data_IF_411838041903
#
_entry.id   IF_411838041903
#
_cell.length_a   1.000
_cell.length_b   1.000
_cell.length_c   1.000
_cell.angle_alpha   90.00
_cell.angle_beta   90.00
_cell.angle_gamma   90.00
#
_symmetry.space_group_name_H-M   'P 1'
#
loop_
_entity.id
_entity.type
_entity.pdbx_description
1 polymer ?
#
# COMPACT_ATOMS: atom_id res chain seq x y z
N UNK A 1 0.99 -13.62 13.81
CA UNK A 1 0.64 -12.26 14.06
C UNK A 1 1.49 -11.67 12.58
N UNK A 2 0.64 -11.48 11.45
CA UNK A 2 0.95 -10.83 10.32
C UNK A 2 1.12 -9.10 10.57
N UNK A 3 2.30 -8.86 9.45
CA UNK A 3 2.47 -7.43 9.86
C UNK A 3 2.00 -6.80 8.32
N UNK A 4 1.09 -5.81 8.25
CA UNK A 4 0.52 -5.25 6.98
C UNK A 4 1.59 -3.65 7.09
N UNK A 5 1.63 -3.24 6.23
CA UNK A 5 1.76 -1.60 5.66
C UNK A 5 0.97 -1.47 5.14
N UNK A 6 0.20 -0.20 5.13
CA UNK A 6 -0.41 0.86 4.39
C UNK A 6 0.60 1.67 3.38
N UNK A 7 0.26 2.18 2.77
CA UNK A 7 1.02 3.18 1.70
C UNK A 7 -0.41 3.73 1.03
N UNK A 8 -0.22 5.01 1.32
CA UNK A 8 -1.40 6.00 0.85
C UNK A 8 -0.29 7.26 0.73
N UNK A 9 -0.83 8.08 -0.02
CA UNK A 9 -0.58 9.29 -0.77
C UNK A 9 -1.01 10.55 0.71
N UNK A 10 -2.62 10.34 1.07
CA UNK A 10 -3.10 11.02 1.39
C UNK A 10 -4.21 9.79 2.28
N UNK A 11 -4.75 10.80 3.38
CA UNK A 11 -5.55 10.47 4.54
C UNK A 11 -6.11 10.41 3.87
N UNK A 12 -7.31 9.88 3.43
CA UNK A 12 -8.40 9.77 3.03
C UNK A 12 -9.64 9.34 3.60
N UNK A 13 -10.79 9.29 3.49
CA UNK A 13 -11.47 8.79 3.89
C UNK A 13 -11.79 6.99 3.94
N UNK A 14 -11.28 6.88 2.41
CA UNK A 14 -11.62 5.29 2.00
C UNK A 14 -10.53 4.51 2.45
N UNK A 15 -9.41 5.71 2.81
CA UNK A 15 -8.22 5.54 3.08
C UNK A 15 -8.25 5.03 4.46
N UNK A 16 -8.46 5.49 5.41
CA UNK A 16 -8.81 5.82 6.74
C UNK A 16 -10.08 4.36 7.24
N UNK A 17 -10.67 4.61 6.46
CA UNK A 17 -11.69 3.00 6.77
C UNK A 17 -11.09 1.69 6.23
N UNK A 18 -10.27 1.85 5.29
CA UNK A 18 -9.87 0.62 5.17
C UNK A 18 -8.87 0.26 6.21
N UNK A 19 -8.02 1.00 6.87
CA UNK A 19 -7.19 1.40 7.57
C UNK A 19 -7.57 0.44 9.19
N UNK A 20 -9.00 1.30 9.07
CA UNK A 20 -9.50 0.98 10.75
C UNK A 20 -10.44 -0.33 10.45
N UNK A 21 -10.53 -1.02 9.18
CA UNK A 21 -10.85 -1.80 8.91
C UNK A 21 -9.84 -3.03 9.58
N UNK A 22 -8.78 -2.82 9.08
CA UNK A 22 -7.72 -3.85 9.63
C UNK A 22 -7.01 -3.89 10.93
N UNK A 23 -6.60 -2.83 11.32
CA UNK A 23 -6.55 -2.74 12.51
C UNK A 23 -7.61 -3.18 13.88
N UNK A 24 -8.61 -3.75 13.47
CA UNK A 24 -9.64 -4.14 14.10
C UNK A 24 -9.54 -6.13 14.09
N UNK A 25 -8.40 -6.59 13.25
CA UNK A 25 -8.37 -7.89 13.20
C UNK A 25 -7.00 -8.43 14.48
N UNK A 26 -7.52 -9.41 15.28
CA UNK A 26 -6.65 -9.45 16.39
C UNK A 26 -5.11 -9.96 15.81
N UNK A 27 -4.80 -10.30 14.71
CA UNK A 27 -4.15 -10.78 14.12
C UNK A 27 -3.07 -10.27 13.35
N UNK A 28 -3.65 -9.08 13.17
CA UNK A 28 -2.74 -7.70 12.34
C UNK A 28 -2.11 -6.52 13.11
N UNK A 29 -0.51 -6.55 12.70
CA UNK A 29 0.00 -5.64 13.47
C UNK A 29 -0.07 -4.27 11.75
N UNK A 30 -0.36 -3.49 12.06
CA UNK A 30 -0.94 -2.63 11.04
C UNK A 30 0.12 -1.13 11.11
N UNK A 31 0.85 -0.80 9.90
CA UNK A 31 1.60 0.23 9.98
C UNK A 31 1.35 1.38 8.85
N UNK A 32 1.44 2.47 8.81
CA UNK A 32 1.39 2.91 7.76
C UNK A 32 2.41 3.70 7.18
N UNK A 33 2.93 3.76 5.68
CA UNK A 33 3.35 4.84 5.00
C UNK A 33 3.03 5.97 4.00
N UNK A 34 3.35 7.31 4.23
CA UNK A 34 2.45 8.34 3.78
C UNK A 34 2.94 9.52 3.46
N UNK A 35 2.24 10.07 2.59
CA UNK A 35 3.25 11.44 2.02
C UNK A 35 2.95 12.65 3.43
N UNK A 36 1.45 12.41 3.95
CA UNK A 36 0.68 13.15 4.64
C UNK A 36 1.24 13.13 6.36
N UNK A 37 0.94 13.81 7.29
CA UNK A 37 1.12 14.29 8.40
C UNK A 37 -0.01 12.92 9.13
N UNK A 38 0.28 12.04 10.00
CA UNK A 38 -0.51 11.18 10.69
C UNK A 38 -1.41 12.01 11.65
N UNK A 39 -1.23 12.91 11.99
CA UNK A 39 -2.07 13.95 12.62
C UNK A 39 -3.64 14.38 11.91
N UNK A 40 -3.55 13.84 10.53
CA UNK A 40 -4.70 14.01 9.85
C UNK A 40 -5.90 12.55 10.14
N UNK A 41 -5.14 11.10 10.72
CA UNK A 41 -5.68 9.90 10.82
C UNK A 41 -6.96 10.58 11.76
N UNK A 42 -7.69 9.64 12.33
CA UNK A 42 -8.53 9.91 13.81
C UNK A 42 -7.84 9.42 14.63
N UNK A 43 -8.10 9.80 16.00
CA UNK A 43 -6.77 9.44 17.54
C UNK A 43 -6.67 8.41 17.50
N UNK A 44 -7.95 7.43 17.10
CA UNK A 44 -8.63 5.99 17.71
C UNK A 44 -7.68 5.07 16.47
N UNK A 45 -7.64 5.41 15.56
CA UNK A 45 -7.50 4.51 14.50
C UNK A 45 -5.84 4.75 14.46
N UNK A 46 -5.20 5.76 14.74
CA UNK A 46 -3.84 6.44 14.95
C UNK A 46 -3.04 5.77 16.03
N UNK A 47 -3.72 5.62 17.05
CA UNK A 47 -3.45 5.07 18.32
C UNK A 47 -2.94 3.49 18.75
N UNK A 48 -3.57 2.70 17.42
CA UNK A 48 -3.73 1.35 17.06
C UNK A 48 -3.03 0.82 16.49
N UNK A 49 -2.11 1.92 15.66
CA UNK A 49 -1.22 1.81 14.69
C UNK A 49 -0.28 1.05 15.27
N UNK A 50 0.62 0.34 15.13
CA UNK A 50 1.88 -0.63 15.87
C UNK A 50 3.45 1.20 15.18
N UNK A 51 3.23 1.84 13.94
CA UNK A 51 3.86 2.26 13.58
C UNK A 51 3.07 2.78 12.51
N UNK A 52 4.06 4.42 12.36
CA UNK A 52 3.55 5.48 10.94
C UNK A 52 4.88 5.91 10.90
N UNK A 53 5.48 6.08 9.28
CA UNK A 53 6.27 6.41 8.71
C UNK A 53 6.24 7.57 7.73
N UNK A 54 6.40 8.64 7.65
CA UNK A 54 6.40 9.91 6.58
C UNK A 54 7.23 9.57 5.23
N UNK A 55 7.26 9.14 4.18
CA UNK A 55 7.80 8.87 2.77
C UNK A 55 7.47 10.09 1.84
N UNK A 56 8.44 10.47 1.23
CA UNK A 56 8.77 11.51 0.05
C UNK A 56 7.83 11.53 -0.52
N UNK A 57 7.37 10.18 -1.43
CA UNK A 57 6.55 9.90 -2.39
C UNK A 57 6.28 8.33 -2.48
N UNK A 58 4.90 8.24 -2.50
CA UNK A 58 4.62 7.09 -2.47
C UNK A 58 4.43 6.32 -3.64
N UNK A 59 4.36 7.28 -4.77
CA UNK A 59 4.93 7.04 -6.32
C UNK A 59 6.16 6.14 -6.46
N UNK A 60 6.99 6.76 -6.17
CA UNK A 60 8.25 5.88 -6.35
C UNK A 60 8.17 4.44 -5.47
N UNK A 61 8.12 3.44 -6.22
CA UNK A 61 8.76 1.86 -5.17
C UNK A 61 9.99 1.85 -4.48
N UNK A 62 11.31 3.11 -4.75
CA UNK A 62 11.99 3.28 -3.85
C UNK A 62 11.65 3.58 -2.36
N UNK A 63 11.16 4.76 -2.54
CA UNK A 63 10.55 5.61 -1.41
C UNK A 63 10.00 4.46 -0.27
N UNK A 64 8.63 3.55 -0.98
CA UNK A 64 7.85 2.21 -0.48
C UNK A 64 9.05 1.66 0.37
N UNK A 65 9.84 1.06 -0.61
CA UNK A 65 10.91 -0.28 -0.15
C UNK A 65 11.39 0.26 1.11
N UNK A 66 12.47 1.67 1.03
CA UNK A 66 13.05 1.55 1.65
C UNK A 66 12.25 1.79 3.16
N UNK A 67 11.04 2.54 3.01
CA UNK A 67 10.30 2.56 4.36
C UNK A 67 10.09 1.37 4.85
N UNK A 68 9.05 0.68 3.92
CA UNK A 68 8.97 -0.87 4.00
C UNK A 68 9.94 -1.38 5.28
N UNK A 69 11.16 -1.39 4.71
CA UNK A 69 12.44 -2.23 5.59
C UNK A 69 12.43 -1.41 6.99
N UNK A 70 12.73 -0.16 6.62
CA UNK A 70 12.74 0.21 7.68
C UNK A 70 11.83 -0.14 9.16
N UNK A 71 10.94 -0.07 8.67
CA UNK A 71 9.37 -0.46 9.33
C UNK A 71 9.85 -1.92 9.83
N UNK A 72 10.05 -2.70 8.83
CA UNK A 72 10.32 -4.44 9.15
C UNK A 72 12.00 -4.78 9.74
N UNK A 73 12.32 -3.95 10.10
CA UNK A 73 13.49 -4.23 11.11
C UNK A 73 13.12 -3.66 12.33
N UNK A 74 12.42 -3.26 12.56
CA UNK A 74 11.67 -3.18 14.18
C UNK A 74 9.93 -4.31 14.65
N UNK A 75 9.89 -4.23 13.64
CA UNK A 75 8.42 -4.97 13.13
C UNK A 75 8.24 -6.66 13.01
N UNK A 76 9.53 -7.46 12.46
CA UNK A 76 9.40 -8.44 11.26
C UNK A 76 9.38 -8.39 9.87
N UNK A 77 9.03 -9.28 9.52
CA UNK A 77 8.62 -9.61 8.04
C UNK A 77 7.24 -9.21 7.67
N UNK A 78 7.39 -8.70 6.35
CA UNK A 78 6.37 -7.75 6.04
C UNK A 78 5.17 -8.74 5.80
N UNK A 79 4.34 -9.51 5.67
CA UNK A 79 3.65 -10.15 5.06
C UNK A 79 2.38 -9.32 3.62
N UNK A 80 2.03 -8.39 3.88
CA UNK A 80 0.77 -7.76 2.69
C UNK A 80 1.73 -6.41 3.04
N UNK A 81 1.76 -5.48 1.55
CA UNK A 81 1.53 -4.06 1.52
C UNK A 81 0.58 -3.89 0.88
N UNK A 82 -0.32 -3.02 0.97
CA UNK A 82 -1.53 -2.04 1.04
C UNK A 82 -1.51 -0.63 0.13
N UNK A 83 -2.52 -0.50 -0.58
CA UNK A 83 -3.05 0.90 -0.91
C UNK A 83 -4.04 1.15 -1.55
N UNK A 84 -5.31 1.78 -1.24
CA UNK A 84 -5.82 1.71 -1.57
C UNK A 84 -6.32 3.57 -2.65
N UNK A 85 -5.28 4.35 -3.20
CA UNK A 85 -4.99 5.19 -3.81
C UNK A 85 -4.68 4.72 -5.18
N UNK A 86 -5.42 5.00 -6.06
CA UNK A 86 -5.11 4.57 -7.51
C UNK A 86 -3.56 4.58 -8.42
N UNK A 87 -2.88 6.11 -7.67
CA UNK A 87 -2.03 6.98 -8.60
C UNK A 87 -0.53 5.94 -7.66
N UNK A 88 -0.83 4.95 -6.77
CA UNK A 88 0.45 4.67 -5.67
C UNK A 88 0.75 3.03 -6.36
N UNK A 89 -0.91 2.49 -7.35
CA UNK A 89 -0.85 0.63 -7.41
C UNK A 89 0.37 0.54 -8.39
N UNK A 90 0.92 1.31 -9.08
CA UNK A 90 2.46 0.44 -9.71
C UNK A 90 3.57 0.48 -9.23
N UNK A 91 3.73 1.39 -7.90
CA UNK A 91 4.60 1.79 -7.72
C UNK A 91 4.74 0.61 -6.19
N UNK A 92 3.71 -0.02 -5.37
CA UNK A 92 2.86 -0.49 -4.45
C UNK A 92 3.84 -2.19 -5.46
N UNK A 93 2.56 -2.52 -6.33
CA UNK A 93 3.27 -3.33 -6.69
C UNK A 93 4.66 -3.93 -7.34
N UNK A 94 5.32 -2.57 -7.91
CA UNK A 94 7.11 -2.76 -7.43
C UNK A 94 7.80 -3.00 -6.60
N UNK A 95 6.86 -2.63 -5.06
CA UNK A 95 8.01 -2.85 -4.43
C UNK A 95 7.30 -4.20 -3.71
N UNK A 96 5.92 -4.28 -3.67
CA UNK A 96 6.05 -5.83 -3.38
C UNK A 96 6.82 -6.89 -4.32
N UNK A 97 7.33 -6.56 -5.36
CA UNK A 97 8.33 -7.41 -6.35
C UNK A 97 9.61 -7.49 -5.85
N UNK A 98 10.16 -6.49 -5.08
CA UNK A 98 11.35 -6.08 -4.77
C UNK A 98 11.40 -6.49 -3.42
N UNK A 99 10.27 -6.78 -2.66
CA UNK A 99 10.71 -7.21 -1.57
C UNK A 99 10.26 -8.91 -1.23
N UNK A 100 9.94 -9.12 -2.68
CA UNK A 100 9.26 -10.61 -2.40
C UNK A 100 8.01 -10.79 -1.56
N UNK A 101 7.61 -9.72 -1.76
CA UNK A 101 5.83 -10.16 -1.47
C UNK A 101 4.72 -10.03 -2.32
N UNK A 102 3.78 -11.52 -1.90
CA UNK A 102 2.69 -11.89 -2.75
C UNK A 102 2.24 -10.82 -3.10
N UNK A 103 1.59 -10.79 -4.55
CA UNK A 103 0.82 -9.71 -4.43
C UNK A 103 0.47 -9.61 -6.63
N UNK A 104 0.12 -8.70 -6.41
CA UNK A 104 0.02 -8.24 -7.92
C UNK A 104 1.23 -8.21 -9.08
N UNK A 105 1.42 -8.45 -9.90
CA UNK A 105 2.92 -7.82 -10.98
C UNK A 105 2.64 -6.81 -11.16
N UNK A 106 3.97 -5.86 -11.04
CA UNK A 106 3.98 -4.61 -11.87
C UNK A 106 3.71 -4.53 -13.25
N UNK A 107 3.96 -5.26 -14.12
CA UNK A 107 3.38 -5.73 -15.72
C UNK A 107 1.59 -5.89 -15.17
N UNK A 108 1.05 -6.11 -14.33
CA UNK A 108 -0.28 -6.43 -14.26
C UNK A 108 -1.00 -5.11 -14.20
N UNK A 109 -0.12 -4.79 -12.92
CA UNK A 109 -0.79 -3.20 -12.14
C UNK A 109 -0.45 -2.00 -13.56
N UNK A 110 -0.34 -2.16 -14.32
CA UNK A 110 0.36 -1.18 -15.63
C UNK A 110 -0.66 -1.31 -16.40
N UNK A 111 -0.50 -2.74 -16.82
CA UNK A 111 -1.84 -3.32 -18.02
C UNK A 111 -3.57 -2.03 -17.21
N UNK A 112 -3.81 -2.35 -15.81
CA UNK A 112 -4.68 -1.56 -15.37
C UNK A 112 -4.81 0.03 -15.39
N UNK A 113 -3.73 0.40 -15.30
CA UNK A 113 -3.14 1.68 -15.54
C UNK A 113 -2.90 2.41 -16.81
N UNK A 114 -2.71 1.90 -17.81
CA UNK A 114 -2.60 2.56 -19.07
C UNK A 114 -3.30 2.47 -19.84
N UNK A 115 -5.04 3.20 -19.86
CA UNK A 115 -5.71 3.05 -20.43
C UNK A 115 -6.17 2.77 -21.92
N UNK A 116 -4.94 2.98 -22.48
CA UNK A 116 -5.12 2.04 -23.88
C UNK A 116 -4.43 0.78 -23.71
N UNK A 117 -3.07 0.55 -23.32
CA UNK A 117 -3.20 -1.30 -23.12
C UNK A 117 -4.17 -1.70 -22.63
N UNK A 118 -4.83 -0.99 -21.86
CA UNK A 118 -5.81 -2.17 -20.81
C UNK A 118 -7.16 -2.54 -21.56
N UNK A 119 -7.28 -1.50 -22.97
CA UNK A 119 -8.75 -1.74 -23.62
C UNK A 119 -8.20 -2.29 -24.99
N UNK A 120 -6.87 -2.62 -25.20
CA UNK A 120 -6.26 -3.16 -26.06
C UNK A 120 -6.19 -5.10 -25.54
N UNK A 121 -6.12 -5.17 -24.22
CA UNK A 121 -6.22 -6.11 -23.86
C UNK A 121 -7.38 -6.96 -23.81
N UNK A 122 -8.40 -6.05 -23.32
CA UNK A 122 -9.67 -6.36 -22.65
C UNK A 122 -10.27 -6.91 -24.03
N UNK A 123 -10.20 -6.35 -25.43
CA UNK A 123 -10.58 -6.65 -26.67
C UNK A 123 -10.40 -7.81 -27.25
N UNK A 124 -8.56 -7.27 -27.08
CA UNK A 124 -8.07 -9.54 -27.07
C UNK A 124 -8.57 -10.26 -26.12
N UNK A 125 -9.18 -10.51 -25.07
CA UNK A 125 -9.69 -11.29 -24.42
C UNK A 125 -11.29 -11.34 -24.62
N UNK A 126 -11.67 -10.99 -25.78
CA UNK A 126 -13.28 -10.72 -25.96
C UNK A 126 -14.24 -10.08 -24.61
N UNK A 127 -13.27 -8.94 -23.83
CA UNK A 127 -14.00 -8.30 -23.20
C UNK A 127 -14.54 -6.78 -23.64
N UNK A 128 -16.27 -6.79 -24.00
CA UNK A 128 -16.36 -5.01 -24.49
C UNK A 128 -15.71 -4.17 -23.92
#
# INVERSE_FOLDING_TARGET
MAFVIFVERWISENAEDAIRAAINFPDFRVALLTESPPTLLDSTVRNKLVAWLRIPNVRDSKCIVSGAKTLAKRFGEITQLIGVGEYEQIAIAQARHQLDINGIPPRTAKNFRDKFQMKQLLLAAGVP
#
